data_IF_751804333449
#
_entry.id   IF_751804333449
#
_cell.length_a   1.000
_cell.length_b   1.000
_cell.length_c   1.000
_cell.angle_alpha   90.00
_cell.angle_beta   90.00
_cell.angle_gamma   90.00
#
_symmetry.space_group_name_H-M   'P 1'
#
loop_
_entity.id
_entity.type
_entity.pdbx_description
1 polymer ?
#
# COMPACT_ATOMS: atom_id res chain seq x y z
N UNK A 1 21.65 7.55 4.31
CA UNK A 1 20.20 7.79 4.12
C UNK A 1 19.65 7.42 5.69
N UNK A 2 19.39 7.67 6.40
CA UNK A 2 18.67 6.88 7.72
C UNK A 2 17.30 6.93 6.76
N UNK A 3 16.96 5.90 6.53
CA UNK A 3 15.96 4.51 5.84
C UNK A 3 14.61 5.02 7.04
N UNK A 4 15.04 4.99 8.11
CA UNK A 4 13.74 5.53 9.78
C UNK A 4 12.73 6.56 8.70
N UNK A 5 13.53 7.56 8.68
CA UNK A 5 12.47 8.73 7.72
C UNK A 5 11.47 8.83 6.90
N UNK A 6 11.46 7.53 6.49
CA UNK A 6 10.69 6.71 5.01
C UNK A 6 9.71 5.78 5.46
N UNK A 7 10.23 5.19 6.94
CA UNK A 7 9.30 4.11 7.18
C UNK A 7 8.40 4.56 8.58
N UNK A 8 7.51 5.87 8.10
CA UNK A 8 6.89 6.74 9.15
C UNK A 8 5.25 5.72 8.91
N UNK A 9 4.88 6.77 10.27
CA UNK A 9 3.19 5.85 10.16
C UNK A 9 2.54 5.68 9.05
N UNK A 10 2.56 7.32 8.38
CA UNK A 10 1.69 7.09 6.99
C UNK A 10 2.73 6.16 5.65
N UNK A 11 3.53 5.97 5.63
CA UNK A 11 4.27 5.25 4.62
C UNK A 11 3.62 3.43 5.22
N UNK A 12 3.55 3.27 5.90
CA UNK A 12 3.11 1.96 6.85
C UNK A 12 1.64 1.56 6.44
N UNK A 13 0.81 2.49 7.07
CA UNK A 13 -0.39 2.61 6.38
C UNK A 13 -0.78 2.10 4.99
N UNK A 14 0.08 3.33 4.35
CA UNK A 14 -0.18 2.97 2.83
C UNK A 14 -0.12 1.27 2.20
N UNK A 15 1.14 0.93 2.39
CA UNK A 15 2.19 0.05 2.19
C UNK A 15 1.08 -1.57 3.14
N UNK A 16 0.15 -1.54 4.10
CA UNK A 16 -0.48 -2.22 4.51
C UNK A 16 -1.90 -2.52 3.71
N UNK A 17 -2.31 -1.38 2.97
CA UNK A 17 -3.52 -1.37 2.53
C UNK A 17 -3.02 -1.97 0.70
N UNK A 18 -1.84 -1.46 0.53
CA UNK A 18 -1.33 -2.07 -0.91
C UNK A 18 -0.89 -3.82 -0.44
N UNK A 19 -0.30 -3.81 0.39
CA UNK A 19 -0.34 -5.42 1.04
C UNK A 19 -1.68 -6.24 0.56
N UNK A 20 -2.85 -5.67 1.20
CA UNK A 20 -3.72 -6.62 1.18
C UNK A 20 -4.20 -6.88 -0.30
N UNK A 21 -4.57 -5.82 -0.68
CA UNK A 21 -4.79 -5.59 -2.23
C UNK A 21 -4.05 -6.23 -3.55
N UNK A 22 -2.68 -6.27 -3.09
CA UNK A 22 -1.38 -7.07 -4.04
C UNK A 22 -1.74 -8.57 -3.40
N UNK A 23 -1.48 -9.22 -2.21
CA UNK A 23 -1.61 -10.54 -1.87
C UNK A 23 -2.34 -11.56 -1.33
N UNK A 24 -3.95 -10.64 -1.37
CA UNK A 24 -4.89 -11.10 -0.81
C UNK A 24 -5.92 -11.07 -1.87
N UNK A 25 -6.15 -9.55 -1.96
CA UNK A 25 -7.22 -9.79 -3.56
C UNK A 25 -6.47 -9.83 -4.59
N UNK A 26 -5.32 -10.25 -4.74
CA UNK A 26 -4.44 -10.42 -6.08
C UNK A 26 -4.72 -9.45 -7.35
N UNK A 27 -4.52 -8.10 -6.59
CA UNK A 27 -4.69 -6.88 -7.61
C UNK A 27 -2.39 -6.84 -8.22
N UNK A 28 -2.20 -7.80 -8.63
CA UNK A 28 -1.12 -7.87 -8.97
C UNK A 28 -0.33 -6.69 -9.82
N UNK A 29 -1.36 -6.61 -10.63
CA UNK A 29 -1.25 -4.81 -11.30
C UNK A 29 -0.36 -3.71 -10.29
N UNK A 30 -1.01 -3.75 -9.01
CA UNK A 30 -0.15 -2.59 -8.66
C UNK A 30 0.98 -3.18 -7.99
N UNK A 31 1.25 -4.23 -7.97
CA UNK A 31 2.92 -4.83 -7.51
C UNK A 31 4.18 -4.05 -8.57
N UNK A 32 3.20 -4.49 -10.09
CA UNK A 32 4.21 -4.09 -11.07
C UNK A 32 3.95 -2.44 -11.45
N UNK A 33 3.00 -1.81 -11.20
CA UNK A 33 3.38 -0.48 -11.47
C UNK A 33 3.93 0.53 -10.49
N UNK A 34 4.09 -0.30 -9.34
CA UNK A 34 5.00 0.33 -7.92
C UNK A 34 6.44 0.10 -8.42
N UNK A 35 6.64 -1.34 -8.61
CA UNK A 35 7.96 -1.50 -9.34
C UNK A 35 8.52 -0.89 -10.55
N UNK A 36 7.68 -0.63 -11.52
CA UNK A 36 8.05 -0.37 -13.16
C UNK A 36 7.12 0.58 -13.90
N UNK A 37 6.07 1.24 -13.18
CA UNK A 37 5.06 1.90 -14.23
C UNK A 37 5.62 3.56 -13.75
N UNK A 38 5.58 3.53 -12.32
CA UNK A 38 5.65 4.87 -11.20
C UNK A 38 6.22 5.58 -11.26
N UNK A 39 7.79 4.80 -11.90
CA UNK A 39 9.05 5.91 -11.67
C UNK A 39 9.50 7.02 -10.84
N UNK A 40 9.66 7.94 -11.35
CA UNK A 40 9.97 9.34 -10.56
C UNK A 40 8.86 10.54 -10.77
N UNK A 41 7.61 9.55 -11.30
CA UNK A 41 6.45 10.35 -11.30
C UNK A 41 5.29 10.51 -10.42
N UNK A 42 4.99 11.63 -9.37
CA UNK A 42 4.01 11.98 -8.32
C UNK A 42 2.53 11.54 -8.94
N UNK A 43 2.19 12.19 -9.99
CA UNK A 43 0.93 11.80 -10.39
C UNK A 43 0.52 10.71 -10.94
N UNK A 44 1.82 9.85 -11.56
CA UNK A 44 1.20 7.91 -11.50
C UNK A 44 1.16 7.51 -10.24
N UNK A 45 1.98 7.96 -9.12
CA UNK A 45 1.74 7.45 -7.66
C UNK A 45 0.15 8.13 -7.14
N UNK A 46 -0.57 9.14 -7.20
CA UNK A 46 -1.49 9.62 -7.07
C UNK A 46 -2.26 9.01 -8.09
N UNK A 47 -2.76 8.47 -9.10
CA UNK A 47 -3.18 7.51 -10.00
C UNK A 47 -3.25 6.79 -9.18
N UNK A 48 -2.28 5.64 -8.63
CA UNK A 48 -2.06 4.40 -8.29
C UNK A 48 -2.64 4.46 -6.51
N UNK A 49 -2.38 5.52 -6.26
CA UNK A 49 -3.43 5.62 -4.60
C UNK A 49 -4.66 5.62 -5.18
N UNK A 50 -5.06 6.39 -5.67
CA UNK A 50 -6.51 6.47 -6.17
C UNK A 50 -7.59 5.41 -6.62
N UNK A 51 -6.58 4.71 -7.42
CA UNK A 51 -7.45 3.25 -7.81
C UNK A 51 -7.08 2.52 -6.58
N UNK A 52 -5.98 1.99 -5.96
CA UNK A 52 -5.96 1.54 -4.31
C UNK A 52 -6.91 1.60 -3.89
N UNK A 53 -7.38 3.35 -3.75
CA UNK A 53 -8.49 3.58 -2.70
C UNK A 53 -9.90 2.92 -3.68
N UNK A 54 -10.29 3.36 -4.65
CA UNK A 54 -11.75 2.32 -5.27
C UNK A 54 -11.77 0.85 -5.15
N UNK A 55 -10.15 0.33 -5.09
CA UNK A 55 -10.57 -1.27 -4.82
C UNK A 55 -10.85 -1.46 -3.78
N UNK A 56 -10.24 -0.99 -2.87
CA UNK A 56 -10.67 -1.10 -1.35
C UNK A 56 -11.72 -1.14 -0.59
N UNK A 57 -12.51 0.45 -1.30
CA UNK A 57 -13.81 0.17 -1.16
C UNK A 57 -14.92 -0.40 -1.63
N UNK A 58 -14.93 -0.81 -3.03
CA UNK A 58 -15.61 -2.37 -4.07
C UNK A 58 -15.23 -3.46 -2.41
N UNK A 59 -14.29 -3.48 -2.64
CA UNK A 59 -14.19 -5.20 -1.27
C UNK A 59 -14.52 -4.73 0.25
N UNK A 60 -15.50 -4.12 0.62
CA UNK A 60 -16.05 -3.75 1.78
C UNK A 60 -17.79 -4.80 1.13
N UNK A 61 -17.90 -4.60 -0.14
CA UNK A 61 -18.97 -5.20 -0.36
C UNK A 61 -19.17 -6.79 -0.94
N UNK A 62 -17.42 -7.18 -0.99
CA UNK A 62 -16.97 -8.43 -1.40
C UNK A 62 -17.40 -9.43 -0.47
N UNK A 63 -18.15 -10.49 -0.28
CA UNK A 63 -18.25 -11.43 0.63
C UNK A 63 -16.71 -12.45 0.87
N UNK A 64 -16.13 -12.31 0.05
CA UNK A 64 -14.84 -13.01 0.62
C UNK A 64 -13.93 -12.04 1.50
N UNK A 65 -13.93 -10.72 1.17
CA UNK A 65 -13.32 -9.74 1.55
C UNK A 65 -13.71 -8.55 2.70
N UNK A 66 -14.54 -8.41 2.97
CA UNK A 66 -15.68 -7.68 3.29
C UNK A 66 -14.67 -7.78 5.23
N UNK A 67 -14.91 -9.04 5.94
CA UNK A 67 -14.23 -9.52 7.12
C UNK A 67 -13.12 -8.35 7.29
N UNK A 68 -12.06 -8.84 6.81
CA UNK A 68 -10.93 -8.29 7.10
C UNK A 68 -10.79 -6.92 5.98
N UNK A 69 -11.28 -6.69 5.19
CA UNK A 69 -11.55 -5.36 4.63
C UNK A 69 -11.86 -3.88 5.64
N UNK A 70 -12.75 -4.53 6.21
CA UNK A 70 -14.39 -3.36 7.44
C UNK A 70 -13.32 -3.35 8.36
N UNK A 71 -11.95 -4.51 9.19
CA UNK A 71 -11.25 -4.19 10.19
C UNK A 71 -9.97 -2.97 9.69
N UNK A 72 -9.53 -3.05 8.49
CA UNK A 72 -8.54 -2.00 8.02
C UNK A 72 -9.47 -0.50 7.93
N UNK A 73 -8.42 0.29 8.06
CA UNK A 73 -8.39 1.81 7.67
C UNK A 73 -7.79 2.22 6.29
N UNK A 74 -8.82 2.99 5.52
CA UNK A 74 -7.80 3.40 4.37
C UNK A 74 -7.08 5.12 5.12
N UNK A 75 -6.05 4.89 4.67
CA UNK A 75 -5.21 5.83 5.09
C UNK A 75 -5.67 7.36 4.62
N UNK A 76 -5.37 8.36 5.61
CA UNK A 76 -6.08 9.71 5.83
C UNK A 76 -5.77 10.29 4.34
N UNK A 77 -6.29 11.59 4.56
CA UNK A 77 -5.84 12.77 3.36
C UNK A 77 -4.08 13.15 3.79
N UNK A 78 -3.85 13.08 5.38
CA UNK A 78 -2.71 13.52 5.46
C UNK A 78 -2.02 12.21 5.13
N UNK A 79 -1.80 11.48 5.29
CA UNK A 79 -1.07 10.22 4.67
C UNK A 79 -0.71 10.04 3.55
N UNK A 80 -1.45 9.86 2.98
CA UNK A 80 -1.28 10.38 1.19
C UNK A 80 -0.62 11.44 0.34
N UNK A 81 -1.12 12.52 1.06
CA UNK A 81 -0.12 13.91 1.32
C UNK A 81 1.23 13.83 2.07
N UNK A 82 1.80 12.94 2.63
CA UNK A 82 2.95 12.22 3.31
C UNK A 82 3.72 11.86 2.31
N UNK A 83 3.27 10.57 2.06
CA UNK A 83 3.32 9.77 1.03
C UNK A 83 3.66 10.18 -0.49
N UNK A 84 3.23 11.46 -1.22
CA UNK A 84 2.92 11.76 -2.18
C UNK A 84 4.41 13.01 -1.84
N UNK A 85 4.97 13.22 -0.84
CA UNK A 85 6.02 14.61 -0.70
C UNK A 85 7.51 13.43 -0.57
N UNK A 86 7.38 12.38 -0.26
CA UNK A 86 8.42 11.28 -0.03
C UNK A 86 8.72 11.06 -1.28
N UNK A 87 7.80 10.83 -2.50
CA UNK A 87 7.80 10.32 -3.27
C UNK A 87 8.28 10.95 -3.94
N UNK A 88 7.26 12.65 -3.94
CA UNK A 88 8.47 14.03 -4.89
C UNK A 88 10.34 13.97 -4.59
N UNK A 89 10.15 13.95 -3.18
CA UNK A 89 11.73 13.93 -2.80
C UNK A 89 12.50 12.75 -2.71
N UNK A 90 11.91 11.67 -3.13
CA UNK A 90 13.11 10.60 -3.06
C UNK A 90 12.70 9.56 -4.27
N UNK A 91 11.67 10.34 -5.06
CA UNK A 91 11.45 9.76 -6.32
C UNK A 91 11.47 7.96 -6.22
N UNK A 92 12.26 6.86 -7.39
CA UNK A 92 11.76 5.56 -7.12
C UNK A 92 12.13 4.58 -6.02
N UNK A 93 13.71 5.80 -5.06
CA UNK A 93 13.97 4.96 -3.86
C UNK A 93 12.93 4.59 -2.91
N UNK A 94 11.94 5.97 -2.94
CA UNK A 94 10.79 5.53 -1.80
C UNK A 94 9.78 4.71 -1.94
N UNK A 95 9.45 4.33 -3.43
CA UNK A 95 9.14 3.21 -4.33
C UNK A 95 9.87 1.89 -3.29
N UNK A 96 10.88 1.35 -3.61
CA UNK A 96 11.89 0.62 -3.30
C UNK A 96 11.00 0.27 -1.68
N UNK A 97 10.97 1.29 -0.53
CA UNK A 97 11.12 1.11 0.64
C UNK A 97 9.50 0.73 0.58
N UNK A 98 8.41 1.66 0.15
CA UNK A 98 7.20 1.05 0.05
C UNK A 98 6.91 -0.10 -0.38
N UNK A 99 7.52 -0.71 -1.69
CA UNK A 99 7.41 -1.90 -1.56
C UNK A 99 7.81 -3.24 -0.84
N UNK A 100 8.99 -3.00 -0.50
CA UNK A 100 9.42 -3.53 0.66
C UNK A 100 8.89 -3.64 2.13
N UNK A 101 7.72 -2.61 2.30
CA UNK A 101 6.99 -2.92 3.39
C UNK A 101 5.82 -3.44 3.13
N UNK A 102 5.48 -3.37 1.77
CA UNK A 102 4.66 -3.60 1.16
C UNK A 102 4.36 -5.29 1.13
N UNK A 103 5.99 -5.59 1.40
CA UNK A 103 6.04 -7.34 1.53
C UNK A 103 6.60 -7.49 3.08
N UNK A 104 6.03 -6.71 3.70
CA UNK A 104 5.94 -6.74 5.17
C UNK A 104 4.94 -7.60 5.47
N UNK A 105 5.42 -8.14 7.08
CA UNK A 105 4.10 -9.23 7.54
C UNK A 105 2.98 -8.70 8.15
N UNK A 106 1.81 -8.98 7.21
CA UNK A 106 0.27 -8.59 7.49
C UNK A 106 -0.39 -9.34 8.57
N UNK A 107 -1.15 -9.11 8.96
CA UNK A 107 -2.12 -9.57 10.19
C UNK A 107 -2.74 -10.98 10.30
N UNK A 108 -3.28 -10.94 8.49
CA UNK A 108 -3.63 -11.98 7.72
C UNK A 108 -2.51 -13.19 7.60
N UNK A 109 -1.44 -12.62 7.01
CA UNK A 109 -0.45 -13.50 6.89
C UNK A 109 0.07 -14.27 8.05
N UNK A 110 -0.03 -13.54 9.31
CA UNK A 110 0.61 -13.67 10.24
C UNK A 110 -0.75 -15.05 10.93
N UNK A 111 -1.89 -14.57 10.32
CA UNK A 111 -2.92 -15.52 10.74
C UNK A 111 -2.98 -17.11 9.86
N UNK A 112 -2.34 -16.86 8.43
CA UNK A 112 -2.15 -18.19 7.52
C UNK A 112 -1.14 -18.72 7.89
N UNK A 113 0.02 -18.28 8.41
CA UNK A 113 1.10 -18.66 9.25
C UNK A 113 1.36 -19.59 9.83
N UNK A 114 0.30 -19.01 11.12
CA UNK A 114 -0.16 -19.68 12.53
C UNK A 114 -1.33 -20.65 12.06
N UNK A 115 -1.06 -21.59 11.76
CA UNK A 115 -2.16 -22.48 11.51
C UNK A 115 -2.46 -22.94 13.24
N UNK A 116 -3.30 -22.53 13.76
CA UNK A 116 -4.00 -22.84 15.48
C UNK A 116 -3.29 -22.10 16.13
#
# INVERSE_FOLDING_TARGET
>A
MPIEELQDGATQRIASVLHYLIYHARYVQFYHELRLGVGDDVGKLSDLIGRAQREFIRLKEDEEHREYIMKMAWPGREDIMQVQRHHEKYGKKYLQILLGMTAGVCSRCLEEKGGT
#
